data_IF_251358573569
#
_entry.id   IF_251358573569
#
_cell.length_a   1.000
_cell.length_b   1.000
_cell.length_c   1.000
_cell.angle_alpha   90.00
_cell.angle_beta   90.00
_cell.angle_gamma   90.00
#
_symmetry.space_group_name_H-M   'P 1'
#
loop_
_entity.id
_entity.type
_entity.pdbx_description
1 polymer ?
#
# COMPACT_ATOMS: atom_id res chain seq x y z
N UNK A 1 -30.60 -3.42 8.38
CA UNK A 1 -30.09 -4.27 8.40
C UNK A 1 -28.57 -4.21 8.51
N UNK A 2 -27.65 -3.18 8.87
CA UNK A 2 -26.58 -3.46 8.80
C UNK A 2 -26.12 -3.08 10.13
N UNK A 3 -26.94 -2.83 11.03
CA UNK A 3 -26.73 -2.68 12.54
C UNK A 3 -26.73 -4.03 12.99
N UNK A 4 -27.46 -4.97 12.45
CA UNK A 4 -27.42 -6.62 12.89
C UNK A 4 -26.18 -7.28 12.93
N UNK A 5 -25.55 -6.66 11.48
CA UNK A 5 -24.30 -7.44 11.52
C UNK A 5 -23.22 -7.14 12.31
N UNK A 6 -22.93 -5.59 12.46
CA UNK A 6 -21.93 -4.99 13.07
C UNK A 6 -22.24 -5.45 15.03
N UNK A 7 -23.33 -5.52 15.39
CA UNK A 7 -24.11 -6.20 16.46
C UNK A 7 -23.42 -7.41 16.93
N UNK A 8 -23.11 -8.29 15.77
CA UNK A 8 -23.20 -9.77 15.42
C UNK A 8 -21.65 -10.29 16.12
N UNK A 9 -20.90 -9.24 15.04
CA UNK A 9 -19.16 -9.29 15.08
C UNK A 9 -18.88 -8.72 16.42
N UNK A 10 -19.25 -7.69 16.71
CA UNK A 10 -18.87 -7.50 18.32
C UNK A 10 -18.94 -8.38 19.66
N UNK A 11 -20.65 -8.93 19.27
CA UNK A 11 -20.28 -9.77 20.16
C UNK A 11 -19.87 -11.39 20.19
N UNK A 12 -19.50 -11.71 18.70
CA UNK A 12 -18.92 -12.97 18.57
C UNK A 12 -17.15 -12.19 18.79
N UNK A 13 -16.81 -11.30 18.63
CA UNK A 13 -15.54 -10.89 19.68
C UNK A 13 -15.30 -10.79 21.14
N UNK A 14 -16.49 -10.28 21.81
CA UNK A 14 -16.83 -10.55 23.09
C UNK A 14 -16.49 -11.38 23.63
N UNK A 15 -17.43 -12.76 23.25
CA UNK A 15 -17.14 -14.26 23.13
C UNK A 15 -16.21 -14.67 22.66
N UNK A 16 -15.29 -14.54 22.55
CA UNK A 16 -13.55 -14.98 21.51
C UNK A 16 -12.72 -14.51 22.84
N UNK A 17 -12.31 -16.48 23.34
CA UNK A 17 -11.27 -16.08 24.61
C UNK A 17 -9.89 -15.40 23.67
N UNK A 18 -9.74 -15.47 22.55
CA UNK A 18 -8.81 -14.59 21.78
C UNK A 18 -9.11 -13.48 20.55
N UNK A 19 -8.78 -12.04 20.26
CA UNK A 19 -8.51 -11.85 19.20
C UNK A 19 -7.56 -11.23 18.94
N UNK A 20 -6.97 -10.40 17.71
CA UNK A 20 -5.91 -9.72 17.41
C UNK A 20 -6.81 -8.50 16.23
N UNK A 21 -6.01 -7.78 16.06
CA UNK A 21 -6.97 -6.75 15.15
C UNK A 21 -5.80 -6.35 14.34
N UNK A 22 -6.31 -5.46 12.97
CA UNK A 22 -5.45 -4.78 11.86
C UNK A 22 -5.70 -3.46 11.73
N UNK A 23 -4.80 -2.45 11.83
CA UNK A 23 -5.76 -1.24 11.82
C UNK A 23 -4.48 -0.46 10.81
N UNK A 24 -5.22 0.80 10.18
CA UNK A 24 -4.68 1.05 9.06
C UNK A 24 -5.69 2.39 8.98
N UNK A 25 -4.88 3.55 8.94
CA UNK A 25 -5.43 5.32 8.42
C UNK A 25 -5.51 5.63 7.48
N UNK A 26 -6.25 6.29 6.73
CA UNK A 26 -6.64 6.71 5.83
C UNK A 26 -7.26 8.59 6.19
N UNK A 27 -7.17 9.16 5.29
CA UNK A 27 -7.92 10.49 5.19
C UNK A 27 -9.19 10.08 4.52
N UNK A 28 -10.09 10.39 4.84
CA UNK A 28 -11.38 10.71 3.46
C UNK A 28 -11.50 11.85 3.30
N UNK A 29 -12.76 12.35 1.85
CA UNK A 29 -12.54 13.00 1.27
C UNK A 29 -12.86 14.33 2.29
N UNK A 30 -13.40 14.60 3.11
CA UNK A 30 -13.34 15.88 3.67
C UNK A 30 -12.49 15.70 4.90
N UNK A 31 -11.02 15.90 4.39
CA UNK A 31 -9.83 15.40 5.27
C UNK A 31 -10.10 15.23 7.18
N UNK A 32 -10.86 13.84 7.18
CA UNK A 32 -11.33 13.45 7.91
C UNK A 32 -10.12 12.48 8.38
N UNK A 33 -9.71 12.29 9.38
CA UNK A 33 -8.46 10.96 9.73
C UNK A 33 -9.28 9.69 9.78
N UNK A 34 -9.87 8.71 9.71
CA UNK A 34 -10.24 7.36 9.79
C UNK A 34 -9.23 6.60 9.83
N UNK A 35 -9.96 5.67 10.94
CA UNK A 35 -8.97 4.55 11.83
C UNK A 35 -9.93 3.21 11.66
N UNK A 36 -9.61 2.45 10.90
CA UNK A 36 -10.08 1.47 10.12
C UNK A 36 -9.79 0.09 10.76
N UNK A 37 -10.59 -0.80 11.64
CA UNK A 37 -9.79 -1.47 12.51
C UNK A 37 -10.77 -2.81 12.18
N UNK A 38 -9.82 -3.91 11.70
CA UNK A 38 -10.06 -5.04 11.42
C UNK A 38 -9.75 -6.38 12.70
N UNK A 39 -10.82 -7.31 12.78
CA UNK A 39 -10.38 -7.95 13.99
C UNK A 39 -10.38 -9.19 13.51
N UNK A 40 -9.60 -10.09 14.10
CA UNK A 40 -9.31 -11.80 13.70
C UNK A 40 -9.89 -12.35 14.92
N UNK A 41 -10.94 -12.93 15.07
CA UNK A 41 -11.15 -14.10 16.65
C UNK A 41 -11.78 -15.23 16.37
N UNK A 42 -12.05 -15.99 17.15
CA UNK A 42 -12.50 -17.27 16.93
C UNK A 42 -13.72 -17.59 17.18
N UNK A 43 -14.44 -17.76 16.60
CA UNK A 43 -15.85 -18.56 16.76
C UNK A 43 -16.21 -19.57 17.73
N UNK A 44 -17.05 -19.49 18.30
CA UNK A 44 -17.67 -20.82 18.99
C UNK A 44 -17.47 -22.32 18.61
N UNK A 45 -16.81 -22.35 17.29
CA UNK A 45 -16.80 -23.49 16.50
C UNK A 45 -15.21 -23.71 16.64
N UNK A 46 -14.38 -22.78 16.93
CA UNK A 46 -12.69 -22.51 17.47
C UNK A 46 -12.29 -22.41 15.90
N UNK A 47 -13.03 -21.90 14.88
CA UNK A 47 -12.85 -21.34 13.37
C UNK A 47 -12.53 -20.17 13.58
N UNK A 48 -10.88 -19.58 12.77
CA UNK A 48 -10.81 -18.01 13.21
C UNK A 48 -11.38 -17.44 11.60
N UNK A 49 -12.05 -16.55 12.33
CA UNK A 49 -12.86 -14.87 11.45
C UNK A 49 -12.23 -13.72 11.48
N UNK A 50 -12.08 -13.30 10.08
CA UNK A 50 -11.38 -11.77 9.73
C UNK A 50 -13.23 -11.18 9.58
N UNK A 51 -13.10 -10.09 10.20
CA UNK A 51 -14.08 -9.26 10.24
C UNK A 51 -13.87 -7.45 10.27
N UNK A 52 -14.78 -7.01 9.74
CA UNK A 52 -14.24 -5.08 9.96
C UNK A 52 -15.17 -5.26 11.06
N UNK A 53 -14.39 -4.80 12.21
CA UNK A 53 -14.84 -3.86 13.44
C UNK A 53 -15.42 -3.07 13.63
N UNK A 54 -14.97 -1.62 12.80
CA UNK A 54 -14.88 -0.47 13.53
C UNK A 54 -14.41 0.57 12.34
N UNK A 55 -14.87 1.60 12.19
CA UNK A 55 -14.30 2.94 10.90
C UNK A 55 -14.47 3.41 12.40
N UNK A 56 -13.25 4.32 12.84
CA UNK A 56 -13.12 5.44 14.01
C UNK A 56 -12.96 6.80 13.82
N UNK A 57 -13.99 7.82 13.36
CA UNK A 57 -12.80 9.22 12.95
C UNK A 57 -12.19 9.45 13.95
N UNK A 58 -10.61 9.96 13.39
CA UNK A 58 -10.00 11.05 14.54
C UNK A 58 -10.09 12.36 14.16
N UNK A 59 -10.67 12.91 15.41
CA UNK A 59 -11.03 14.45 15.66
C UNK A 59 -9.51 15.14 15.39
N UNK A 60 -9.13 16.26 15.14
CA UNK A 60 -7.99 17.00 15.15
C UNK A 60 -6.92 16.45 14.99
N UNK A 61 -5.97 15.29 15.40
CA UNK A 61 -4.85 14.72 15.87
C UNK A 61 -5.33 13.32 15.73
N UNK A 62 -4.15 12.89 15.34
CA UNK A 62 -3.68 11.69 15.14
C UNK A 62 -2.11 11.12 15.97
N UNK A 63 -2.59 11.29 17.05
CA UNK A 63 -0.97 10.94 18.04
C UNK A 63 -1.54 9.47 18.65
N UNK A 64 -0.73 9.14 18.56
CA UNK A 64 -0.47 7.28 19.33
C UNK A 64 -1.65 7.61 20.65
N UNK A 65 -1.77 8.91 21.28
CA UNK A 65 -2.32 8.77 22.15
C UNK A 65 -3.76 9.21 22.20
N UNK A 66 -4.20 9.72 20.94
CA UNK A 66 -5.38 9.80 20.36
C UNK A 66 -6.31 8.08 19.88
N UNK A 67 -5.37 7.97 19.08
CA UNK A 67 -5.41 6.49 18.56
C UNK A 67 -5.87 5.88 20.02
N UNK A 68 -5.08 5.72 20.95
CA UNK A 68 -5.26 4.71 21.93
C UNK A 68 -6.95 4.86 22.76
N UNK A 69 -6.99 5.90 23.07
CA UNK A 69 -8.08 6.96 23.64
C UNK A 69 -9.24 6.44 22.94
N UNK A 70 -9.31 6.87 21.37
CA UNK A 70 -10.47 5.90 20.60
C UNK A 70 -10.65 4.52 20.80
N UNK A 71 -9.35 3.96 20.47
CA UNK A 71 -9.50 2.51 20.53
C UNK A 71 -10.06 1.87 22.16
N UNK A 72 -9.68 2.13 23.55
CA UNK A 72 -10.15 2.06 24.82
C UNK A 72 -11.18 2.76 24.91
N UNK A 73 -11.96 3.53 24.14
CA UNK A 73 -13.46 4.01 24.50
C UNK A 73 -14.22 3.16 23.58
N UNK A 74 -13.48 2.63 22.37
CA UNK A 74 -14.83 2.21 21.45
C UNK A 74 -14.49 0.65 22.20
N UNK A 75 -13.77 -0.01 22.77
CA UNK A 75 -13.95 -1.24 23.24
C UNK A 75 -14.69 -1.39 24.74
N UNK A 76 -14.38 -0.14 25.88
CA UNK A 76 -15.19 0.44 27.18
C UNK A 76 -16.56 0.53 26.15
N UNK A 77 -16.88 1.18 25.42
CA UNK A 77 -18.73 0.94 25.25
C UNK A 77 -19.24 -0.27 24.73
N UNK A 78 -18.54 -1.45 24.10
CA UNK A 78 -18.82 -2.19 23.60
C UNK A 78 -18.65 -3.57 24.06
N UNK A 79 -18.16 -3.20 25.71
CA UNK A 79 -17.48 -4.37 26.40
C UNK A 79 -17.02 -5.36 25.95
N UNK A 80 -16.01 -4.78 24.99
CA UNK A 80 -14.83 -6.07 24.26
C UNK A 80 -13.67 -6.39 25.41
N UNK A 81 -13.29 -7.16 25.70
CA UNK A 81 -12.44 -7.82 27.03
C UNK A 81 -10.94 -7.39 26.17
N UNK A 82 -10.07 -6.21 26.75
CA UNK A 82 -9.32 -5.42 25.87
C UNK A 82 -7.90 -6.73 26.23
N UNK A 83 -8.44 -7.28 27.56
CA UNK A 83 -6.86 -8.02 28.03
C UNK A 83 -7.12 -9.87 27.13
N UNK A 84 -8.23 -9.92 26.34
CA UNK A 84 -7.99 -10.89 25.58
C UNK A 84 -7.25 -10.48 24.39
N UNK A 85 -6.84 -9.54 23.38
CA UNK A 85 -5.87 -8.68 22.98
C UNK A 85 -4.65 -9.63 22.38
N UNK A 86 -4.35 -10.47 21.50
CA UNK A 86 -3.11 -11.04 21.81
C UNK A 86 -1.75 -10.51 20.46
N UNK A 87 -2.77 -10.23 19.31
CA UNK A 87 -1.83 -9.37 18.76
C UNK A 87 -2.22 -7.85 17.78
N UNK A 88 -1.58 -7.05 17.08
CA UNK A 88 -1.71 -5.78 16.99
C UNK A 88 -0.63 -6.21 15.48
N UNK A 89 -1.93 -5.67 14.46
CA UNK A 89 -1.13 -5.50 12.57
C UNK A 89 -1.03 -4.45 12.42
N UNK A 90 -0.19 -3.43 11.91
CA UNK A 90 -0.23 -2.11 11.24
C UNK A 90 0.78 -2.01 10.62
N UNK A 91 0.39 -0.81 9.71
CA UNK A 91 1.58 -0.31 8.70
C UNK A 91 2.95 0.77 8.95
N UNK A 92 3.11 0.15 10.51
CA UNK A 92 4.33 1.04 11.07
C UNK A 92 4.47 2.30 10.95
N UNK A 93 3.43 3.02 10.88
CA UNK A 93 3.37 4.73 10.87
C UNK A 93 3.89 5.24 12.39
N UNK A 94 4.92 6.03 12.28
CA UNK A 94 5.42 6.37 13.56
C UNK A 94 4.39 6.93 14.53
N UNK A 95 3.09 7.36 14.22
CA UNK A 95 2.16 7.48 15.29
C UNK A 95 1.70 6.18 16.09
N UNK A 96 1.87 5.37 15.50
CA UNK A 96 1.27 3.73 15.83
C UNK A 96 2.70 3.03 16.58
N UNK A 97 4.14 2.96 16.16
CA UNK A 97 4.68 2.26 16.44
C UNK A 97 5.70 2.65 17.21
N UNK A 98 5.63 3.93 17.26
CA UNK A 98 6.59 5.07 18.36
C UNK A 98 7.27 4.20 19.30
N UNK A 99 7.89 4.61 20.02
CA UNK A 99 9.10 3.70 20.79
C UNK A 99 8.10 4.20 22.14
N UNK A 100 8.36 5.60 22.31
CA UNK A 100 7.56 6.16 23.77
C UNK A 100 6.55 6.59 23.57
N UNK A 101 5.03 7.05 22.78
CA UNK A 101 4.53 7.57 22.08
C UNK A 101 3.53 7.71 21.25
N UNK A 102 4.27 5.80 20.68
CA UNK A 102 3.23 5.26 19.50
C UNK A 102 2.01 4.71 20.62
N UNK A 103 0.87 4.67 20.02
CA UNK A 103 -0.15 3.65 20.32
C UNK A 103 0.36 2.24 20.95
N UNK A 104 0.64 1.64 20.03
CA UNK A 104 1.06 -0.01 20.54
C UNK A 104 2.17 0.12 22.06
N UNK A 105 3.43 0.89 21.60
CA UNK A 105 3.57 1.30 23.44
C UNK A 105 2.96 1.60 24.25
N UNK A 106 1.90 2.57 24.25
CA UNK A 106 1.26 2.98 25.20
C UNK A 106 0.07 2.13 25.67
N UNK A 107 -0.71 1.43 24.74
CA UNK A 107 -1.37 0.19 25.23
C UNK A 107 -0.75 -1.09 25.58
N UNK A 108 0.47 -1.34 25.47
CA UNK A 108 1.32 -2.64 26.30
C UNK A 108 1.44 -1.95 27.54
N UNK A 109 1.91 -0.34 27.99
CA UNK A 109 1.88 0.31 29.10
C UNK A 109 0.65 -0.03 30.03
N UNK A 110 -0.36 -0.02 29.45
CA UNK A 110 -1.60 -0.04 29.98
C UNK A 110 -2.11 -1.47 30.48
N UNK A 111 -1.25 -2.34 29.27
CA UNK A 111 -2.21 -4.31 29.31
C UNK A 111 -0.74 -4.73 30.24
N UNK A 112 -0.45 -4.23 31.29
CA UNK A 112 0.20 -4.67 32.99
C UNK A 112 1.22 -5.87 32.75
N UNK A 113 0.09 -6.98 32.35
CA UNK A 113 0.16 -8.27 32.76
C UNK A 113 0.45 -9.28 31.10
N UNK A 114 0.02 -8.67 29.97
CA UNK A 114 -0.08 -9.69 28.82
C UNK A 114 0.68 -8.90 27.49
N UNK A 115 1.86 -10.05 26.96
CA UNK A 115 2.32 -9.49 26.13
C UNK A 115 1.45 -9.68 24.47
N UNK A 116 1.21 -8.54 24.20
CA UNK A 116 0.44 -8.26 22.64
C UNK A 116 1.53 -7.99 21.83
N UNK A 117 1.83 -9.25 20.99
CA UNK A 117 2.67 -9.09 20.12
C UNK A 117 2.27 -7.71 18.79
N UNK A 118 3.28 -7.40 18.45
CA UNK A 118 3.20 -6.06 17.44
C UNK A 118 3.79 -6.89 16.02
N UNK A 119 2.46 -6.58 14.87
CA UNK A 119 2.94 -6.81 13.56
C UNK A 119 3.48 -5.66 12.78
N UNK A 120 4.46 -5.66 12.05
CA UNK A 120 4.43 -4.38 11.04
C UNK A 120 3.95 -5.45 9.73
N UNK A 121 2.27 -4.70 9.33
CA UNK A 121 1.87 -4.96 7.74
C UNK A 121 2.53 -5.84 6.75
N UNK A 122 2.51 -7.17 6.59
CA UNK A 122 3.49 -7.58 5.46
C UNK A 122 3.38 -6.98 4.04
N UNK A 123 1.91 -6.74 4.28
CA UNK A 123 1.60 -6.25 2.56
C UNK A 123 2.82 -4.81 2.35
N UNK A 124 3.04 -4.24 3.62
CA UNK A 124 3.36 -2.80 3.45
C UNK A 124 4.82 -2.85 3.32
N UNK A 125 5.14 -3.51 3.88
CA UNK A 125 6.55 -4.44 3.93
C UNK A 125 6.95 -4.61 3.01
N UNK A 126 6.70 -5.48 2.34
CA UNK A 126 6.64 -5.73 0.75
C UNK A 126 6.91 -4.83 -0.21
N UNK A 127 6.01 -3.75 -0.11
CA UNK A 127 5.83 -2.10 -0.75
C UNK A 127 6.90 -1.52 -0.11
N UNK A 128 7.19 -1.56 0.64
CA UNK A 128 8.65 -0.94 1.31
C UNK A 128 9.84 -0.83 0.54
N UNK A 129 9.68 -2.59 0.11
CA UNK A 129 11.26 -3.44 -0.03
C UNK A 129 11.12 -2.91 -1.98
N UNK A 130 10.08 -3.00 -2.24
CA UNK A 130 9.74 -2.70 -3.82
C UNK A 130 10.35 -1.18 -4.30
N UNK A 131 10.68 -0.83 -3.51
CA UNK A 131 10.60 0.76 -3.35
C UNK A 131 12.08 0.92 -4.11
N UNK A 132 13.13 -0.14 -3.92
CA UNK A 132 14.14 0.06 -4.35
C UNK A 132 15.09 1.28 -4.13
N UNK A 133 15.58 1.18 -2.66
CA UNK A 133 15.96 2.47 -2.84
C UNK A 133 17.39 2.88 -3.20
N UNK A 134 17.94 1.61 -3.08
CA UNK A 134 19.88 1.63 -3.73
C UNK A 134 19.65 0.82 -4.78
N UNK A 135 21.03 0.99 -4.97
CA UNK A 135 21.52 -0.40 -6.39
C UNK A 135 21.61 0.27 -7.39
N UNK A 136 22.21 -0.45 -8.34
CA UNK A 136 22.05 -0.26 -10.06
C UNK A 136 20.60 -0.33 -10.57
N UNK A 137 19.60 -1.57 -10.03
CA UNK A 137 18.32 -1.05 -10.29
C UNK A 137 17.26 0.15 -9.59
N UNK A 138 17.56 0.55 -8.82
CA UNK A 138 17.18 2.09 -8.77
C UNK A 138 17.45 3.12 -9.80
N UNK A 139 18.78 2.96 -10.00
CA UNK A 139 18.95 4.12 -11.14
C UNK A 139 18.68 3.86 -12.45
N UNK A 140 18.06 2.39 -12.78
CA UNK A 140 18.12 2.57 -13.82
C UNK A 140 16.04 2.65 -13.85
N UNK A 141 15.24 2.29 -12.62
CA UNK A 141 13.92 2.45 -12.55
C UNK A 141 13.91 3.74 -12.07
N UNK A 142 14.44 4.95 -11.95
CA UNK A 142 14.61 6.27 -11.61
C UNK A 142 14.23 6.97 -13.14
N UNK A 143 15.09 6.61 -13.78
CA UNK A 143 15.63 7.51 -15.30
C UNK A 143 14.34 6.48 -16.01
N UNK A 144 13.80 5.44 -16.14
CA UNK A 144 12.74 4.73 -16.94
C UNK A 144 11.05 6.00 -16.46
N UNK A 145 10.80 5.83 -15.11
CA UNK A 145 10.39 7.13 -14.36
C UNK A 145 10.76 7.85 -15.12
N UNK A 146 11.59 9.18 -15.34
CA UNK A 146 11.96 10.16 -15.50
C UNK A 146 11.82 10.01 -17.42
N UNK A 147 11.95 9.69 -18.19
CA UNK A 147 11.58 9.11 -19.51
C UNK A 147 9.93 9.58 -19.06
N UNK A 148 9.18 7.85 -18.86
CA UNK A 148 7.98 8.09 -18.68
C UNK A 148 7.24 9.41 -18.16
N UNK A 149 7.97 10.02 -17.57
CA UNK A 149 7.37 11.56 -17.16
C UNK A 149 7.64 12.54 -17.60
N UNK A 150 8.39 12.95 -18.80
CA UNK A 150 8.82 13.42 -19.72
C UNK A 150 7.61 13.70 -20.44
N UNK A 151 7.16 12.22 -21.28
CA UNK A 151 6.15 11.69 -21.95
C UNK A 151 4.59 12.73 -21.35
N UNK A 152 3.98 12.10 -20.10
CA UNK A 152 3.12 11.54 -19.84
C UNK A 152 2.79 13.21 -19.30
N UNK A 153 4.00 13.62 -18.35
CA UNK A 153 3.09 14.69 -17.44
C UNK A 153 2.87 16.28 -18.24
N UNK A 154 3.29 16.32 -19.34
CA UNK A 154 3.16 17.04 -20.41
C UNK A 154 2.12 17.11 -21.29
N UNK A 155 0.64 17.77 -21.34
CA UNK A 155 0.08 17.47 -22.09
C UNK A 155 -0.27 17.28 -23.27
N UNK A 156 0.65 17.89 -24.12
CA UNK A 156 1.04 18.31 -25.44
C UNK A 156 1.96 17.20 -25.77
N UNK A 157 3.22 16.59 -25.21
CA UNK A 157 3.76 15.70 -25.21
C UNK A 157 3.22 14.97 -25.59
N UNK A 158 2.37 14.01 -24.26
CA UNK A 158 1.18 12.82 -24.89
C UNK A 158 0.43 12.99 -25.26
N UNK A 159 -0.49 13.88 -26.07
CA UNK A 159 -0.63 13.67 -27.45
C UNK A 159 0.19 13.65 -28.64
N UNK A 160 1.22 14.36 -28.61
CA UNK A 160 1.99 14.08 -29.59
C UNK A 160 2.19 12.82 -29.48
N UNK A 161 3.18 12.35 -28.89
CA UNK A 161 3.71 10.77 -28.46
C UNK A 161 2.34 9.77 -28.68
N UNK A 162 1.20 9.86 -28.83
CA UNK A 162 0.08 8.93 -29.06
C UNK A 162 0.16 9.34 -30.58
N UNK A 163 0.31 10.90 -31.53
CA UNK A 163 0.16 10.56 -32.88
C UNK A 163 1.34 9.56 -33.17
N UNK A 164 2.66 9.79 -33.09
CA UNK A 164 3.75 8.92 -33.40
C UNK A 164 3.04 7.47 -33.10
N UNK A 165 2.44 6.91 -32.06
CA UNK A 165 2.31 5.45 -32.04
C UNK A 165 1.02 5.39 -32.88
N UNK A 166 -0.02 6.39 -33.28
CA UNK A 166 -0.81 5.75 -34.48
C UNK A 166 -0.36 5.62 -35.72
N UNK A 167 0.93 6.80 -36.06
CA UNK A 167 1.80 6.09 -37.40
C UNK A 167 2.53 5.09 -37.48
N UNK A 168 2.93 4.26 -36.25
CA UNK A 168 3.65 3.42 -35.98
C UNK A 168 2.92 2.11 -35.47
N UNK A 169 3.04 0.72 -36.30
CA UNK A 169 2.11 0.02 -35.93
C UNK A 169 2.61 -0.93 -34.94
N UNK A 170 2.75 0.21 -33.83
CA UNK A 170 2.87 -0.73 -32.39
C UNK A 170 2.04 -1.33 -31.56
N UNK A 171 2.36 -1.97 -30.89
CA UNK A 171 1.47 -2.96 -29.82
C UNK A 171 0.87 -2.41 -29.23
N UNK A 172 1.23 -0.55 -28.89
CA UNK A 172 0.45 -0.41 -28.00
C UNK A 172 -0.46 1.47 -28.15
N UNK A 173 -1.55 1.57 -27.99
CA UNK A 173 -2.30 2.99 -28.62
C UNK A 173 -1.36 4.08 -27.43
N UNK A 174 -1.02 3.90 -26.62
CA UNK A 174 -0.64 4.80 -25.12
C UNK A 174 0.61 3.93 -24.15
N UNK A 175 0.80 4.96 -23.51
CA UNK A 175 1.95 4.68 -22.43
C UNK A 175 1.21 5.28 -21.04
N UNK A 176 1.04 3.97 -20.33
CA UNK A 176 0.50 4.96 -19.05
C UNK A 176 1.23 5.32 -17.77
N UNK A 177 0.56 6.23 -17.52
CA UNK A 177 1.24 7.14 -16.56
C UNK A 177 1.54 6.53 -14.77
N UNK A 178 3.32 6.60 -14.49
CA UNK A 178 3.57 6.18 -13.10
C UNK A 178 2.94 6.98 -12.05
N UNK A 179 2.57 6.81 -11.03
CA UNK A 179 1.74 7.06 -9.51
C UNK A 179 2.25 6.75 -8.59
N UNK A 180 3.30 7.43 -7.34
CA UNK A 180 3.87 6.58 -6.95
C UNK A 180 3.28 5.97 -5.61
N UNK A 181 1.64 6.12 -5.63
CA UNK A 181 0.49 5.81 -4.76
C UNK A 181 -0.25 4.31 -5.63
N UNK A 182 -0.01 4.56 -6.50
CA UNK A 182 -0.24 2.73 -6.99
C UNK A 182 1.08 2.05 -7.37
N UNK A 183 1.66 1.47 -6.80
CA UNK A 183 3.19 0.57 -7.14
C UNK A 183 2.98 -0.61 -7.91
N UNK A 184 1.73 -0.95 -7.93
CA UNK A 184 1.05 -2.56 -8.87
C UNK A 184 1.48 -2.00 -10.28
N UNK A 185 1.44 -0.73 -10.65
CA UNK A 185 1.15 0.00 -12.01
C UNK A 185 2.32 0.12 -12.45
N UNK A 186 3.91 -0.08 -11.65
CA UNK A 186 5.20 0.16 -12.23
C UNK A 186 5.63 -0.64 -13.18
N UNK A 187 5.30 -2.20 -12.91
CA UNK A 187 5.22 -3.52 -13.33
C UNK A 187 4.91 -2.91 -15.36
N UNK A 188 3.42 -2.71 -15.17
CA UNK A 188 2.69 -2.68 -16.44
C UNK A 188 3.50 -1.54 -16.87
N UNK A 189 3.80 -0.45 -16.94
CA UNK A 189 4.39 1.20 -16.86
C UNK A 189 5.93 0.66 -17.73
N UNK A 190 6.32 -0.12 -16.88
CA UNK A 190 8.15 -0.78 -17.97
C UNK A 190 7.94 -1.65 -18.65
N UNK A 191 6.80 -2.96 -18.83
CA UNK A 191 6.27 -3.44 -19.93
C UNK A 191 5.96 -2.74 -20.77
N UNK A 192 5.05 -1.78 -21.29
CA UNK A 192 4.93 -1.07 -21.95
C UNK A 192 6.09 -0.06 -22.45
N UNK A 193 6.97 0.73 -21.64
CA UNK A 193 7.98 1.27 -21.69
C UNK A 193 8.99 0.47 -22.70
N UNK A 194 9.14 -0.73 -22.54
CA UNK A 194 9.89 -1.46 -23.14
C UNK A 194 9.22 -1.97 -24.57
N UNK A 195 8.14 -2.00 -24.60
CA UNK A 195 7.57 -2.40 -25.86
C UNK A 195 7.78 -1.09 -26.71
N UNK A 196 7.89 -0.07 -26.39
CA UNK A 196 7.46 1.23 -27.38
C UNK A 196 9.35 1.83 -27.21
N UNK A 197 10.46 1.21 -26.64
CA UNK A 197 11.39 1.19 -26.71
C UNK A 197 11.71 2.27 -27.96
N UNK A 198 11.55 1.89 -29.23
CA UNK A 198 12.54 2.60 -30.21
C UNK A 198 11.52 3.63 -30.79
N UNK A 199 10.05 3.92 -30.74
CA UNK A 199 8.93 5.24 -30.57
C UNK A 199 9.45 6.16 -29.56
N UNK A 200 9.86 5.63 -28.59
CA UNK A 200 10.09 6.47 -27.06
C UNK A 200 11.25 7.22 -27.64
N UNK A 201 12.49 6.71 -28.04
CA UNK A 201 13.69 7.13 -28.10
C UNK A 201 13.76 7.97 -29.36
N UNK A 202 12.59 8.01 -30.78
CA UNK A 202 12.66 8.58 -31.53
C UNK A 202 12.00 9.74 -31.65
N UNK A 203 10.77 9.92 -30.08
CA UNK A 203 9.78 10.48 -29.27
C UNK A 203 10.99 11.61 -28.91
N UNK A 204 11.39 11.18 -27.76
CA UNK A 204 12.56 12.20 -27.05
C UNK A 204 13.56 12.71 -27.61
N UNK A 205 14.37 12.38 -28.83
CA UNK A 205 14.88 12.80 -29.96
C UNK A 205 14.22 14.06 -30.40
N UNK A 206 13.44 13.99 -30.93
CA UNK A 206 12.63 14.77 -31.71
C UNK A 206 12.40 15.96 -30.74
N UNK A 207 12.38 15.70 -29.77
CA UNK A 207 11.97 17.03 -28.50
C UNK A 207 13.27 17.70 -27.86
N UNK A 208 14.43 17.43 -28.25
CA UNK A 208 15.35 18.17 -27.71
C UNK A 208 16.17 17.14 -26.94
N UNK A 209 15.49 16.20 -26.14
CA UNK A 209 15.96 15.30 -25.17
C UNK A 209 17.18 13.94 -25.32
N UNK A 210 18.08 14.06 -24.94
CA UNK A 210 18.59 12.55 -25.06
C UNK A 210 18.82 11.50 -24.07
N UNK A 211 18.69 10.40 -24.24
CA UNK A 211 18.75 9.49 -23.16
C UNK A 211 19.51 8.19 -24.06
N UNK A 212 21.21 8.52 -23.80
CA UNK A 212 21.70 7.48 -24.24
C UNK A 212 21.43 5.89 -23.83
N UNK A 213 21.05 6.38 -22.62
CA UNK A 213 20.53 4.26 -22.26
C UNK A 213 19.89 3.61 -22.57
N UNK A 214 18.67 4.21 -23.98
CA UNK A 214 17.97 3.70 -24.67
C UNK A 214 18.96 2.74 -25.54
N UNK A 215 19.94 3.12 -25.77
CA UNK A 215 20.92 2.22 -26.59
C UNK A 215 21.69 1.01 -25.86
N UNK A 216 21.96 1.44 -24.81
CA UNK A 216 23.06 0.60 -23.71
C UNK A 216 22.20 -0.75 -23.54
N UNK A 217 22.99 -1.51 -24.00
CA UNK A 217 22.66 -2.87 -24.13
C UNK A 217 22.49 -3.18 -22.55
N UNK A 218 23.33 -2.65 -21.29
CA UNK A 218 23.41 -3.24 -20.31
C UNK A 218 21.76 -2.54 -19.23
N UNK A 219 21.81 -1.50 -19.88
CA UNK A 219 20.41 -1.09 -19.41
C UNK A 219 19.57 -1.07 -19.64
N UNK A 220 19.24 -2.12 -20.67
CA UNK A 220 17.99 -2.46 -21.75
C UNK A 220 17.58 -3.67 -20.88
N UNK A 221 18.55 -4.37 -20.88
CA UNK A 221 18.56 -5.36 -19.70
C UNK A 221 18.42 -5.83 -18.59
N UNK A 222 18.55 -4.40 -17.55
CA UNK A 222 18.17 -4.02 -16.31
C UNK A 222 16.95 -3.78 -16.19
N UNK A 223 16.64 -3.23 -17.60
CA UNK A 223 15.08 -2.74 -17.30
C UNK A 223 13.90 -3.91 -17.92
N UNK A 224 14.36 -4.98 -18.51
CA UNK A 224 13.70 -6.04 -18.65
C UNK A 224 13.55 -6.62 -17.48
N UNK A 225 15.07 -7.10 -16.52
CA UNK A 225 14.93 -7.67 -15.49
C UNK A 225 13.64 -7.46 -14.52
N UNK A 226 13.99 -5.50 -14.56
CA UNK A 226 12.87 -4.99 -13.27
C UNK A 226 11.41 -5.51 -13.65
N UNK A 227 11.23 -5.29 -14.88
CA UNK A 227 10.10 -5.61 -15.79
C UNK A 227 9.38 -7.40 -14.80
N UNK A 228 10.30 -7.96 -15.06
CA UNK A 228 9.88 -9.44 -14.57
C UNK A 228 9.92 -9.67 -13.10
N UNK A 229 10.97 -8.61 -12.27
CA UNK A 229 10.84 -7.99 -10.61
C UNK A 229 9.61 -7.51 -10.70
N UNK A 230 9.06 -6.36 -10.99
CA UNK A 230 8.00 -6.20 -10.61
C UNK A 230 6.37 -6.57 -11.12
N UNK A 231 6.88 -7.69 -11.91
CA UNK A 231 5.54 -8.67 -12.41
C UNK A 231 5.71 -9.47 -11.03
N UNK A 232 6.30 -10.07 -10.18
CA UNK A 232 6.50 -11.14 -9.41
C UNK A 232 6.27 -10.36 -7.85
N UNK A 233 6.17 -9.12 -8.19
CA UNK A 233 5.92 -8.21 -6.84
C UNK A 233 4.14 -8.37 -6.64
N UNK A 234 3.85 -7.35 -8.02
CA UNK A 234 2.38 -7.72 -8.57
C UNK A 234 1.83 -8.94 -7.67
N UNK A 235 1.92 -10.19 -8.71
CA UNK A 235 1.36 -11.42 -8.33
C UNK A 235 1.57 -11.65 -6.65
N UNK A 236 2.91 -11.43 -5.92
CA UNK A 236 2.75 -11.25 -4.48
C UNK A 236 1.77 -10.78 -3.94
N UNK A 237 1.64 -9.85 -4.01
CA UNK A 237 1.18 -8.87 -3.12
C UNK A 237 -0.63 -8.84 -3.72
N UNK A 238 -1.41 -9.39 -4.42
CA UNK A 238 -2.29 -9.65 -5.14
C UNK A 238 -2.76 -11.19 -3.97
N UNK A 239 -1.85 -12.05 -3.95
CA UNK A 239 -2.11 -13.12 -3.17
C UNK A 239 -2.17 -13.06 -1.72
N UNK A 240 -1.11 -11.73 -1.09
CA UNK A 240 -1.35 -11.17 0.16
C UNK A 240 -2.18 -10.57 0.48
N UNK A 241 -3.07 -9.51 -0.30
CA UNK A 241 -4.67 -9.20 -0.30
C UNK A 241 -5.66 -9.79 -0.04
N UNK A 242 -5.63 -10.99 -0.47
CA UNK A 242 -6.54 -12.49 -0.12
C UNK A 242 -7.36 -12.11 -1.29
N UNK A 243 -8.50 -13.00 -1.38
CA UNK A 243 -9.72 -12.91 -2.61
C UNK A 243 -10.55 -11.82 -1.99
N UNK A 244 -10.76 -10.72 -3.16
CA UNK A 244 -11.77 -9.99 -3.25
C UNK A 244 -13.44 -10.58 -3.26
#
# INVERSE_FOLDING_TARGET
>A
MGENVQEQVIEAVRESPFFSIAMDESTDIGDVAQLLVWVRYLEKSLYPKEEVLCLLPLQGHTRGEDILDSICKYFETHHIPLDNLVSITTDGAPAIVGHDRGFVSLLKKKLTEQTVRDYHCIIHQHILCAKLKHGELNIVLKLAVKIVNFIRAKALNHRLFKAVLQDSEAGYTDLLMHTEVRWLSKGKVLEQLIALLPEIEHFVNSRGQSFPELKDVKWVIMLHFLSDLFAHFNALNLMLQGKQ
#
